data_IF_332441118765
#
_entry.id   IF_332441118765
#
_cell.length_a   1.000
_cell.length_b   1.000
_cell.length_c   1.000
_cell.angle_alpha   90.00
_cell.angle_beta   90.00
_cell.angle_gamma   90.00
#
_symmetry.space_group_name_H-M   'P 1'
#
loop_
_entity.id
_entity.type
_entity.pdbx_description
1 polymer ?
#
# COMPACT_ATOMS: atom_id res chain seq x y z
N UNK A 1 11.90 -13.55 65.64
CA UNK A 1 13.61 -13.93 65.02
C UNK A 1 13.03 -14.18 63.62
N UNK A 2 14.24 -13.63 63.10
CA UNK A 2 14.67 -13.62 61.58
C UNK A 2 13.79 -12.87 60.43
N UNK A 3 13.69 -11.81 60.33
CA UNK A 3 13.72 -10.79 59.32
C UNK A 3 14.15 -11.14 57.99
N UNK A 4 13.80 -11.68 57.08
CA UNK A 4 14.84 -11.41 55.60
C UNK A 4 14.32 -10.63 54.60
N UNK A 5 15.07 -8.88 54.51
CA UNK A 5 14.81 -8.18 53.54
C UNK A 5 15.44 -8.97 51.99
N UNK A 6 14.20 -8.82 51.00
CA UNK A 6 14.38 -8.63 49.82
C UNK A 6 15.23 -7.41 49.43
N UNK A 7 15.94 -7.19 48.69
CA UNK A 7 16.14 -5.81 48.06
C UNK A 7 16.01 -6.18 46.52
N UNK A 8 15.45 -4.76 46.30
CA UNK A 8 15.05 -4.66 44.70
C UNK A 8 16.24 -4.04 43.67
N UNK A 9 17.01 -5.05 43.08
CA UNK A 9 18.04 -4.71 42.36
C UNK A 9 17.00 -3.75 41.38
N UNK A 10 16.90 -2.20 40.96
CA UNK A 10 16.61 -1.68 40.05
C UNK A 10 18.08 -1.11 39.06
N UNK A 11 17.46 -1.92 38.08
CA UNK A 11 18.57 -1.38 36.79
C UNK A 11 18.45 -0.12 36.15
N UNK A 12 18.75 1.46 36.69
CA UNK A 12 18.68 2.20 36.37
C UNK A 12 19.74 2.33 34.89
N UNK A 13 19.33 2.29 33.57
CA UNK A 13 19.89 2.35 32.53
C UNK A 13 20.25 4.21 32.27
N UNK A 14 21.11 4.08 33.17
CA UNK A 14 21.72 5.71 32.83
C UNK A 14 22.35 6.12 31.20
N UNK A 15 21.79 6.12 30.50
CA UNK A 15 22.85 6.13 29.56
C UNK A 15 23.37 8.04 29.66
N UNK A 16 24.56 7.74 30.23
CA UNK A 16 25.53 9.09 29.86
C UNK A 16 26.17 8.98 28.14
N UNK A 17 25.41 10.21 27.99
CA UNK A 17 25.95 10.69 26.38
C UNK A 17 27.77 11.07 27.03
N UNK A 18 28.57 10.37 26.01
CA UNK A 18 29.89 11.00 25.92
C UNK A 18 30.15 12.26 24.79
N UNK A 19 30.96 13.50 25.51
CA UNK A 19 31.33 14.53 24.56
C UNK A 19 31.84 13.96 23.33
N UNK A 20 31.89 13.78 22.04
CA UNK A 20 32.87 13.75 21.22
C UNK A 20 33.86 15.01 21.02
N UNK A 21 34.99 14.16 20.61
CA UNK A 21 36.52 15.06 21.16
C UNK A 21 36.22 15.97 19.86
N UNK A 22 36.25 17.42 20.28
CA UNK A 22 36.65 18.50 19.58
C UNK A 22 38.43 18.31 19.14
N UNK A 23 38.42 18.23 17.99
CA UNK A 23 39.38 18.23 17.69
C UNK A 23 39.54 19.86 17.37
N UNK A 24 40.74 20.18 18.53
CA UNK A 24 41.25 21.93 18.25
C UNK A 24 42.43 22.04 17.26
N UNK A 25 41.57 22.81 16.27
CA UNK A 25 42.83 23.53 15.08
C UNK A 25 43.55 24.10 15.79
N UNK A 26 44.56 23.96 16.26
CA UNK A 26 46.32 24.34 16.41
C UNK A 26 46.42 25.15 14.92
N UNK A 27 46.41 26.75 15.40
CA UNK A 27 46.97 27.35 14.73
C UNK A 27 48.36 27.48 14.40
N UNK A 28 48.75 27.01 13.56
CA UNK A 28 50.19 26.90 12.76
C UNK A 28 50.62 28.07 11.99
N UNK A 29 51.31 29.21 12.86
CA UNK A 29 51.63 30.31 11.98
C UNK A 29 52.97 29.97 10.90
N UNK A 30 52.41 29.59 10.04
CA UNK A 30 53.79 29.47 8.92
C UNK A 30 53.41 30.41 8.05
N UNK A 31 54.82 31.56 8.01
CA UNK A 31 55.30 32.65 7.44
C UNK A 31 55.84 31.97 5.67
N UNK A 32 55.24 32.76 5.08
CA UNK A 32 55.54 32.83 3.52
C UNK A 32 56.90 32.42 3.10
N UNK A 33 56.83 31.94 1.59
CA UNK A 33 57.66 32.02 0.42
C UNK A 33 58.49 30.34 0.47
N UNK A 34 57.53 29.34 -0.36
CA UNK A 34 58.34 28.12 -1.32
C UNK A 34 57.57 28.29 -2.47
N UNK A 35 57.42 28.89 -3.90
CA UNK A 35 56.93 28.28 -5.17
C UNK A 35 57.20 26.88 -5.39
N UNK A 36 58.36 26.25 -5.26
CA UNK A 36 58.97 24.74 -5.32
C UNK A 36 57.89 23.83 -4.80
N UNK A 37 56.89 23.75 -3.69
CA UNK A 37 56.56 22.64 -3.60
C UNK A 37 55.37 22.83 -4.15
N UNK A 38 54.53 23.34 -4.76
CA UNK A 38 53.12 24.11 -5.44
C UNK A 38 53.11 22.91 -6.85
N UNK A 39 54.86 23.37 -7.49
CA UNK A 39 54.90 22.38 -8.80
C UNK A 39 55.24 20.79 -8.55
N UNK A 40 55.56 20.56 -7.09
CA UNK A 40 55.86 19.02 -6.88
C UNK A 40 54.59 18.84 -6.86
N UNK A 41 53.61 19.08 -6.11
CA UNK A 41 52.19 18.52 -5.53
C UNK A 41 51.38 18.15 -6.90
N UNK A 42 51.69 19.49 -8.01
CA UNK A 42 50.74 19.48 -9.61
C UNK A 42 51.31 18.18 -9.91
N UNK A 43 52.45 17.31 -9.87
CA UNK A 43 52.90 16.44 -11.16
C UNK A 43 52.59 14.89 -9.82
N UNK A 44 51.87 14.62 -9.10
CA UNK A 44 51.93 13.46 -8.24
C UNK A 44 50.67 12.97 -7.96
N UNK A 45 49.42 13.94 -8.44
CA UNK A 45 47.88 13.62 -8.39
C UNK A 45 47.56 13.35 -10.17
N UNK A 46 47.27 11.98 -9.91
CA UNK A 46 46.57 11.33 -10.95
C UNK A 46 44.82 12.08 -10.25
N UNK A 47 45.49 12.62 -12.20
CA UNK A 47 43.45 13.28 -12.03
C UNK A 47 42.91 12.22 -12.74
N UNK A 48 42.17 11.04 -11.91
CA UNK A 48 41.06 10.81 -12.65
C UNK A 48 40.18 11.78 -12.51
N UNK A 49 40.21 12.19 -13.82
CA UNK A 49 38.72 12.60 -14.71
C UNK A 49 37.71 11.64 -14.44
N UNK A 50 36.84 12.03 -13.40
CA UNK A 50 36.06 11.42 -13.24
C UNK A 50 34.46 12.07 -14.91
N UNK A 51 35.16 11.10 -15.93
CA UNK A 51 33.98 10.76 -16.66
C UNK A 51 32.47 11.08 -16.17
N UNK A 52 32.10 12.30 -16.24
CA UNK A 52 30.55 12.32 -15.73
C UNK A 52 30.01 11.48 -17.10
N UNK A 53 29.49 10.61 -16.99
CA UNK A 53 28.77 9.60 -17.87
C UNK A 53 27.70 10.89 -18.44
N UNK A 54 27.72 11.20 -19.80
CA UNK A 54 26.06 12.13 -20.47
C UNK A 54 25.23 11.68 -19.51
N UNK A 55 24.57 12.66 -18.56
CA UNK A 55 23.32 12.48 -18.74
C UNK A 55 22.55 12.68 -20.49
N UNK A 56 21.39 11.70 -20.28
CA UNK A 56 20.60 11.50 -21.40
C UNK A 56 19.76 12.83 -21.52
N UNK A 57 19.80 13.38 -22.78
CA UNK A 57 18.83 14.46 -23.40
C UNK A 57 17.15 13.94 -23.24
N UNK A 58 17.05 15.04 -22.89
CA UNK A 58 14.92 14.71 -22.83
C UNK A 58 14.43 14.36 -23.86
N UNK A 59 14.96 14.37 -25.25
CA UNK A 59 14.74 13.95 -26.26
C UNK A 59 15.41 12.54 -26.61
N UNK A 60 16.45 11.85 -26.36
CA UNK A 60 17.02 10.39 -26.06
C UNK A 60 16.01 9.40 -24.80
N UNK A 61 15.54 10.28 -23.87
CA UNK A 61 14.29 9.40 -22.84
C UNK A 61 13.23 9.77 -23.07
N UNK A 62 12.33 10.62 -24.26
CA UNK A 62 11.50 10.61 -25.29
C UNK A 62 11.28 9.82 -25.83
N UNK A 63 12.39 9.23 -26.82
CA UNK A 63 12.45 8.33 -27.74
C UNK A 63 12.55 7.03 -27.43
N UNK A 64 13.88 6.81 -26.18
CA UNK A 64 13.58 5.56 -25.20
C UNK A 64 12.30 4.81 -25.17
N UNK A 65 11.58 6.04 -24.11
CA UNK A 65 10.18 5.42 -23.60
C UNK A 65 9.42 5.63 -24.35
N UNK A 66 8.89 5.71 -25.68
CA UNK A 66 8.14 5.42 -26.66
C UNK A 66 8.56 4.08 -27.03
N UNK A 67 9.65 3.61 -27.26
CA UNK A 67 10.05 2.69 -27.73
C UNK A 67 10.24 1.38 -26.92
N UNK A 68 10.91 1.73 -25.92
CA UNK A 68 10.68 0.41 -24.67
C UNK A 68 9.37 -0.10 -23.95
N UNK A 69 8.20 0.94 -24.35
CA UNK A 69 6.89 0.77 -23.61
C UNK A 69 5.75 1.25 -24.90
N UNK A 70 5.92 0.61 -25.97
CA UNK A 70 4.73 1.31 -26.72
C UNK A 70 3.25 1.32 -26.60
N UNK A 71 3.02 1.02 -24.97
CA UNK A 71 1.85 1.09 -24.81
C UNK A 71 1.40 2.15 -23.75
N UNK A 72 2.61 3.07 -23.23
CA UNK A 72 2.73 4.01 -21.90
C UNK A 72 2.31 4.89 -22.90
N UNK A 73 1.35 5.67 -22.51
CA UNK A 73 0.49 6.75 -23.31
C UNK A 73 1.37 7.81 -23.61
N UNK A 74 1.46 8.81 -24.84
CA UNK A 74 2.15 9.66 -24.82
C UNK A 74 2.10 10.68 -23.80
N UNK A 75 0.83 10.89 -24.09
CA UNK A 75 0.52 12.43 -22.74
C UNK A 75 0.83 11.96 -21.23
N UNK A 76 1.11 10.98 -20.99
CA UNK A 76 2.31 10.22 -19.54
C UNK A 76 3.59 10.56 -20.05
N UNK A 77 4.10 10.16 -20.96
CA UNK A 77 5.77 10.43 -21.16
C UNK A 77 5.88 12.04 -21.19
N UNK A 78 5.22 12.74 -21.85
CA UNK A 78 5.27 14.20 -21.91
C UNK A 78 5.07 14.76 -20.63
N UNK A 79 4.22 14.43 -19.51
CA UNK A 79 4.27 14.62 -18.09
C UNK A 79 5.82 14.46 -17.44
N UNK A 80 6.09 12.85 -17.49
CA UNK A 80 7.31 12.38 -17.06
C UNK A 80 8.87 13.42 -17.45
N UNK A 81 8.67 13.74 -18.92
CA UNK A 81 9.81 14.28 -19.24
C UNK A 81 9.98 15.87 -18.48
N UNK A 82 8.55 16.74 -18.72
CA UNK A 82 8.90 17.61 -18.03
C UNK A 82 8.95 17.40 -16.24
N UNK A 83 8.58 16.38 -15.86
CA UNK A 83 9.01 16.18 -14.07
C UNK A 83 10.09 15.83 -14.19
N UNK A 84 11.08 15.34 -15.09
CA UNK A 84 12.25 14.80 -15.07
C UNK A 84 13.62 16.75 -15.43
N UNK A 85 12.83 16.95 -16.56
CA UNK A 85 12.94 18.66 -16.47
C UNK A 85 13.09 19.70 -15.31
N UNK A 86 12.07 19.54 -14.66
CA UNK A 86 12.03 20.27 -13.29
C UNK A 86 12.73 19.71 -12.12
N UNK A 87 12.68 18.28 -11.54
CA UNK A 87 13.71 18.04 -10.95
C UNK A 87 14.91 18.14 -11.47
N UNK A 88 15.36 18.14 -12.32
CA UNK A 88 17.37 18.37 -12.60
C UNK A 88 17.26 20.22 -12.19
N UNK A 89 16.04 20.84 -12.67
CA UNK A 89 16.09 22.66 -12.33
C UNK A 89 15.81 22.68 -10.67
N UNK A 90 15.46 21.83 -9.61
CA UNK A 90 15.27 21.58 -8.73
C UNK A 90 16.47 21.07 -7.81
N UNK A 91 17.13 20.55 -8.40
CA UNK A 91 18.45 19.73 -7.96
C UNK A 91 17.76 18.85 -6.82
N UNK A 92 16.69 17.81 -7.45
CA UNK A 92 15.98 16.92 -6.60
C UNK A 92 17.18 15.33 -6.76
N UNK A 93 18.11 15.35 -5.80
CA UNK A 93 18.70 14.24 -6.14
C UNK A 93 18.24 12.84 -6.40
N UNK A 94 18.76 12.06 -7.29
CA UNK A 94 18.11 10.91 -7.73
C UNK A 94 18.82 10.00 -8.42
N UNK A 95 18.49 8.35 -8.48
CA UNK A 95 19.51 7.83 -9.03
C UNK A 95 19.16 7.45 -10.63
N UNK A 96 19.44 6.57 -11.88
CA UNK A 96 18.75 6.38 -12.89
C UNK A 96 17.87 5.74 -13.24
N UNK A 97 16.98 5.06 -11.95
CA UNK A 97 16.06 4.64 -12.25
C UNK A 97 14.71 4.77 -11.76
N UNK A 98 13.58 5.02 -12.88
CA UNK A 98 12.31 5.89 -13.18
C UNK A 98 11.18 4.87 -13.03
N UNK A 99 10.20 4.89 -12.00
CA UNK A 99 8.87 4.27 -11.74
C UNK A 99 8.05 5.47 -12.10
N UNK A 100 7.33 4.80 -13.44
CA UNK A 100 6.14 5.09 -13.78
C UNK A 100 4.80 4.56 -13.37
N UNK A 101 4.04 5.17 -13.05
CA UNK A 101 2.47 4.25 -13.12
C UNK A 101 1.09 5.43 -13.37
N UNK A 102 0.49 5.03 -14.65
CA UNK A 102 -0.29 5.34 -15.05
C UNK A 102 -1.91 5.27 -14.56
N UNK A 103 -2.45 5.77 -13.41
CA UNK A 103 -3.72 5.50 -12.57
C UNK A 103 -5.22 5.82 -14.13
N UNK A 104 -4.51 6.71 -15.24
CA UNK A 104 -5.81 6.39 -16.10
C UNK A 104 -6.15 5.26 -16.62
N UNK A 105 -5.26 4.05 -16.35
CA UNK A 105 -5.59 2.95 -17.34
C UNK A 105 -6.68 2.09 -15.55
N UNK A 106 -7.46 1.28 -16.04
CA UNK A 106 -7.96 0.16 -15.68
C UNK A 106 -6.33 -0.41 -14.21
N UNK A 107 -7.38 -0.87 -12.73
CA UNK A 107 -6.51 -1.89 -12.49
C UNK A 107 -6.57 -3.10 -13.02
N UNK A 108 -6.95 -3.33 -14.08
CA UNK A 108 -7.14 -4.37 -14.63
C UNK A 108 -5.86 -4.84 -15.46
N UNK A 109 -5.09 -3.56 -16.08
CA UNK A 109 -3.85 -3.50 -16.98
C UNK A 109 -2.49 -2.96 -16.01
N UNK A 110 -1.86 -3.62 -16.91
CA UNK A 110 -0.85 -3.50 -16.68
C UNK A 110 -0.58 -2.00 -16.78
N UNK A 111 0.28 -1.56 -15.74
CA UNK A 111 0.17 -0.03 -15.59
C UNK A 111 0.96 0.95 -14.71
N UNK A 112 2.27 -0.46 -14.47
CA UNK A 112 3.48 0.44 -13.81
C UNK A 112 4.40 0.00 -14.74
N UNK A 113 5.20 1.10 -15.47
CA UNK A 113 6.84 0.57 -15.60
C UNK A 113 7.90 1.12 -14.60
N UNK A 114 8.76 0.21 -15.04
CA UNK A 114 10.10 0.70 -14.60
C UNK A 114 11.26 0.75 -15.72
N UNK A 115 12.01 1.89 -15.45
CA UNK A 115 12.82 2.06 -16.80
C UNK A 115 14.64 2.25 -15.92
N UNK A 116 15.49 1.91 -16.43
CA UNK A 116 16.42 2.28 -16.17
C UNK A 116 17.11 3.03 -17.11
N UNK A 117 17.31 4.73 -17.09
CA UNK A 117 17.88 5.40 -17.80
C UNK A 117 19.09 5.54 -18.28
N UNK A 118 20.18 4.96 -17.86
CA UNK A 118 21.66 4.76 -18.21
C UNK A 118 21.70 4.23 -19.23
N UNK A 119 21.07 2.97 -18.57
CA UNK A 119 21.34 1.53 -19.75
C UNK A 119 19.79 1.41 -20.99
N UNK A 120 18.99 2.68 -20.72
CA UNK A 120 18.06 2.70 -21.62
C UNK A 120 16.84 1.43 -21.96
N UNK A 121 17.07 0.89 -21.08
CA UNK A 121 16.27 -0.46 -21.02
C UNK A 121 14.64 -0.62 -20.26
N UNK A 122 13.13 -0.79 -20.42
CA UNK A 122 12.64 -1.33 -19.82
C UNK A 122 12.94 -2.53 -19.07
N UNK A 123 12.97 -2.48 -17.39
CA UNK A 123 13.05 -3.62 -16.47
C UNK A 123 11.51 -4.28 -16.14
N UNK A 124 10.78 -3.19 -15.72
CA UNK A 124 9.42 -4.15 -15.27
C UNK A 124 8.29 -3.55 -15.85
N UNK A 125 7.21 -4.29 -16.47
CA UNK A 125 6.25 -3.37 -16.74
C UNK A 125 4.57 -4.77 -16.07
N UNK A 126 3.94 -4.10 -15.03
CA UNK A 126 2.88 -4.95 -14.55
C UNK A 126 1.63 -4.49 -13.82
N UNK A 127 1.20 -5.12 -13.48
CA UNK A 127 -0.19 -4.15 -12.16
C UNK A 127 0.45 -3.86 -11.39
N UNK A 128 -0.44 -2.63 -10.51
CA UNK A 128 -0.49 -2.46 -9.93
C UNK A 128 -1.74 -2.20 -8.89
N UNK A 129 -1.89 -2.22 -7.79
CA UNK A 129 -3.10 -1.57 -7.51
C UNK A 129 -3.14 -0.23 -6.66
N UNK A 130 -4.53 0.31 -6.54
CA UNK A 130 -4.68 1.32 -6.18
C UNK A 130 -5.20 1.74 -4.48
N UNK A 131 -5.96 2.50 -3.86
CA UNK A 131 -6.57 2.96 -2.31
C UNK A 131 -8.03 2.61 -2.57
N UNK A 132 -8.59 1.72 -1.41
CA UNK A 132 -10.51 1.40 -1.58
C UNK A 132 -11.15 2.63 -1.79
N UNK A 133 -10.68 3.68 -1.47
CA UNK A 133 -11.54 4.82 -1.62
C UNK A 133 -11.12 5.78 -3.33
N UNK A 134 -10.40 5.40 -3.78
CA UNK A 134 -9.80 5.75 -5.17
C UNK A 134 -11.02 5.46 -6.48
N UNK A 135 -11.50 4.42 -6.09
CA UNK A 135 -12.17 3.47 -7.40
C UNK A 135 -12.33 2.11 -6.96
N UNK A 136 -13.06 1.45 -8.27
CA UNK A 136 -13.20 0.09 -7.95
C UNK A 136 -12.35 -0.66 -8.84
N UNK A 137 -12.74 -1.08 -10.79
CA UNK A 137 -11.86 -0.32 -11.38
C UNK A 137 -10.77 0.43 -11.71
N UNK A 138 -11.52 1.45 -12.08
CA UNK A 138 -10.67 2.74 -12.76
C UNK A 138 -10.29 3.56 -11.31
N UNK A 139 -9.30 4.05 -11.23
CA UNK A 139 -8.80 5.33 -10.36
C UNK A 139 -9.44 6.52 -10.49
N UNK A 140 -10.54 6.89 -9.71
CA UNK A 140 -11.25 8.41 -9.85
C UNK A 140 -10.98 9.50 -9.39
N UNK A 141 -10.58 8.97 -8.12
CA UNK A 141 -10.38 10.11 -6.69
C UNK A 141 -8.91 10.05 -6.02
N UNK A 142 -8.62 10.78 -5.89
CA UNK A 142 -7.30 10.89 -5.35
C UNK A 142 -7.28 11.77 -4.18
N UNK A 143 -6.47 11.64 -2.73
CA UNK A 143 -6.66 12.20 -1.33
C UNK A 143 -5.16 12.11 -0.97
N UNK A 144 -4.59 13.63 -0.36
CA UNK A 144 -3.27 13.82 0.27
C UNK A 144 -3.80 13.21 2.14
N UNK A 145 -4.87 13.39 2.26
CA UNK A 145 -5.36 13.58 3.55
C UNK A 145 -4.80 12.30 4.26
N UNK A 146 -5.07 12.64 5.38
CA UNK A 146 -4.64 11.62 6.20
C UNK A 146 -5.82 10.40 7.03
N UNK A 147 -5.67 9.19 6.57
CA UNK A 147 -7.02 8.26 6.80
C UNK A 147 -7.50 8.37 5.40
N UNK A 148 -7.84 9.13 4.57
CA UNK A 148 -8.58 8.89 3.72
C UNK A 148 -8.38 7.75 2.70
N UNK A 149 -7.64 6.51 2.90
CA UNK A 149 -7.78 5.24 2.38
C UNK A 149 -7.96 5.27 0.59
N UNK A 150 -7.51 6.23 0.43
CA UNK A 150 -7.35 6.93 -1.40
C UNK A 150 -5.92 6.75 -1.47
N UNK A 151 -5.36 6.29 -2.98
CA UNK A 151 -4.00 7.04 -3.48
C UNK A 151 -4.06 8.12 -3.85
N UNK A 152 -2.39 8.79 -3.93
CA UNK A 152 -2.21 10.02 -4.25
C UNK A 152 -1.42 10.61 -5.49
N UNK A 153 -1.68 11.20 -6.13
CA UNK A 153 -0.60 11.59 -7.41
C UNK A 153 0.38 12.01 -7.28
N UNK A 154 1.60 12.89 -8.29
CA UNK A 154 2.54 13.23 -8.09
C UNK A 154 4.25 12.37 -7.89
N UNK A 155 4.87 13.18 -7.76
CA UNK A 155 6.29 12.72 -8.05
C UNK A 155 7.02 12.59 -6.18
N UNK A 156 7.06 10.96 -6.18
CA UNK A 156 7.82 10.75 -5.11
C UNK A 156 8.85 10.48 -5.20
N UNK A 157 9.76 10.54 -4.01
CA UNK A 157 11.21 9.47 -4.13
C UNK A 157 11.11 8.46 -3.47
N UNK A 158 12.41 7.18 -3.54
CA UNK A 158 11.49 5.80 -3.30
C UNK A 158 12.97 5.92 -1.91
N UNK A 159 12.44 5.06 -1.08
CA UNK A 159 13.46 5.16 0.23
C UNK A 159 14.22 3.97 0.51
N UNK A 160 14.66 3.71 1.78
CA UNK A 160 15.51 2.04 2.19
C UNK A 160 13.74 1.51 2.17
N UNK A 161 13.82 0.03 1.75
CA UNK A 161 12.68 -0.87 2.17
C UNK A 161 13.11 -1.67 3.69
N UNK A 162 11.69 -1.72 4.11
CA UNK A 162 11.95 -2.48 5.76
C UNK A 162 10.62 -3.65 5.16
N UNK A 163 10.83 -4.26 6.84
CA UNK A 163 10.44 -5.76 6.65
C UNK A 163 9.08 -5.40 7.74
N UNK A 164 7.84 -5.08 7.16
CA UNK A 164 6.63 -4.68 8.16
C UNK A 164 5.11 -5.68 7.64
N UNK A 165 4.25 -5.34 8.16
CA UNK A 165 2.94 -5.77 8.28
C UNK A 165 2.70 -6.95 7.10
N UNK A 166 3.29 -6.18 5.84
CA UNK A 166 2.81 -6.48 4.80
C UNK A 166 3.80 -7.19 3.61
N UNK A 167 4.79 -7.48 5.18
CA UNK A 167 6.29 -8.32 4.05
C UNK A 167 7.24 -7.27 3.79
N UNK A 168 7.80 -7.38 3.00
CA UNK A 168 8.68 -6.16 2.22
C UNK A 168 7.96 -5.42 1.79
N UNK A 169 8.52 -3.78 2.30
CA UNK A 169 7.63 -2.78 1.71
C UNK A 169 8.68 -1.78 1.57
N UNK A 170 8.54 -1.05 0.54
CA UNK A 170 9.62 0.25 0.21
C UNK A 170 8.50 1.72 0.77
N UNK A 171 9.54 2.85 1.31
CA UNK A 171 8.93 3.83 1.54
C UNK A 171 8.87 4.62 0.60
N UNK A 172 8.05 5.49 0.64
CA UNK A 172 8.05 6.69 -0.83
C UNK A 172 7.55 8.09 -0.52
N UNK A 173 8.30 8.81 -0.21
CA UNK A 173 8.81 10.07 0.17
C UNK A 173 7.90 11.09 -0.74
N UNK A 174 7.17 12.10 -0.34
CA UNK A 174 6.11 12.78 -1.54
C UNK A 174 6.49 13.95 -1.95
N UNK A 175 6.91 14.65 -2.70
CA UNK A 175 8.04 15.37 -3.26
C UNK A 175 6.66 16.93 -3.66
N UNK A 176 6.00 16.45 -3.84
CA UNK A 176 4.56 17.41 -4.62
C UNK A 176 3.90 17.67 -3.76
N UNK A 177 3.95 19.17 -3.57
CA UNK A 177 3.31 19.38 -2.24
C UNK A 177 1.73 19.59 -2.68
N UNK A 178 1.22 19.19 -1.80
CA UNK A 178 -0.65 19.29 -2.14
C UNK A 178 -1.22 18.22 -2.23
N UNK A 179 0.02 17.33 -2.91
CA UNK A 179 -0.61 15.92 -3.48
C UNK A 179 0.11 14.73 -3.17
N UNK A 180 1.07 15.21 -2.69
CA UNK A 180 1.65 13.79 -2.18
C UNK A 180 2.66 13.82 -0.96
N UNK A 181 2.80 15.11 -0.40
CA UNK A 181 3.35 15.55 0.78
C UNK A 181 3.14 15.18 2.01
N UNK A 182 2.14 14.74 1.74
CA UNK A 182 1.77 13.88 3.10
C UNK A 182 1.80 12.52 3.25
N UNK A 183 2.39 11.79 2.06
CA UNK A 183 2.64 10.19 1.90
C UNK A 183 3.58 9.66 3.22
N UNK A 184 4.75 10.05 3.91
CA UNK A 184 4.86 9.56 4.90
C UNK A 184 4.44 9.20 6.31
N UNK A 185 3.89 10.81 6.63
CA UNK A 185 2.19 10.99 7.70
C UNK A 185 0.90 9.30 7.71
N UNK A 186 0.62 9.35 5.95
CA UNK A 186 0.06 8.59 5.87
C UNK A 186 0.39 6.89 5.50
N UNK A 187 1.63 6.83 6.32
CA UNK A 187 2.46 5.24 5.77
C UNK A 187 2.10 4.65 4.58
N UNK A 188 2.67 5.45 3.27
CA UNK A 188 2.28 5.03 2.17
C UNK A 188 3.48 4.55 1.72
N UNK A 189 3.68 3.35 1.42
CA UNK A 189 4.36 2.49 1.23
C UNK A 189 4.17 1.39 -0.50
N UNK A 190 5.01 1.19 -0.82
CA UNK A 190 5.11 0.27 -1.93
C UNK A 190 5.11 -1.25 -1.18
N UNK A 191 4.45 -2.42 -0.99
CA UNK A 191 4.63 -3.54 -1.18
C UNK A 191 3.87 -4.31 -1.86
N UNK A 192 4.01 -5.81 -1.55
CA UNK A 192 3.23 -7.16 -2.28
C UNK A 192 1.35 -7.49 -1.77
N UNK A 193 1.13 -7.47 -3.22
CA UNK A 193 -0.30 -7.94 -2.79
C UNK A 193 -1.16 -9.30 -3.55
N UNK A 194 -1.04 -10.49 -2.93
CA UNK A 194 -1.72 -11.78 -3.42
C UNK A 194 -2.83 -11.29 -4.55
N UNK A 195 -3.40 -10.18 -4.16
CA UNK A 195 -4.96 -9.48 -5.04
C UNK A 195 -3.97 -8.61 -5.89
N UNK A 196 -3.52 -8.54 -6.46
CA UNK A 196 -2.39 -8.03 -7.56
C UNK A 196 -2.15 -8.91 -8.55
N UNK A 197 -2.05 -10.02 -8.18
CA UNK A 197 -1.70 -11.11 -8.97
C UNK A 197 -2.36 -11.49 -10.25
N UNK A 198 -1.83 -11.52 -11.57
CA UNK A 198 -2.65 -11.96 -12.97
C UNK A 198 -3.37 -12.48 -12.91
N UNK A 199 -3.48 -13.83 -12.23
CA UNK A 199 -4.85 -14.88 -12.08
C UNK A 199 -6.01 -14.23 -11.45
N UNK A 200 -5.76 -13.89 -10.50
CA UNK A 200 -6.43 -13.00 -9.55
C UNK A 200 -7.49 -11.83 -10.71
N UNK A 201 -6.70 -11.32 -11.14
CA UNK A 201 -7.18 -10.31 -12.05
C UNK A 201 -8.01 -10.43 -12.97
N UNK A 202 -7.25 -11.86 -13.30
CA UNK A 202 -8.24 -12.87 -14.53
C UNK A 202 -9.71 -13.46 -14.29
N UNK A 203 -9.48 -13.58 -12.73
CA UNK A 203 -10.78 -14.20 -12.23
C UNK A 203 -11.64 -13.30 -11.72
N UNK A 204 -11.28 -12.33 -11.05
CA UNK A 204 -12.50 -11.32 -11.02
C UNK A 204 -13.06 -9.73 -11.08
N UNK A 205 -12.22 -9.55 -13.12
CA UNK A 205 -12.28 -8.90 -13.49
C UNK A 205 -11.44 -7.18 -13.10
N UNK A 206 -10.50 -7.45 -11.76
CA UNK A 206 -9.44 -6.04 -11.49
C UNK A 206 -8.46 -6.75 -10.36
N UNK A 207 -7.89 -5.85 -10.30
CA UNK A 207 -6.78 -6.46 -8.90
C UNK A 207 -7.79 -5.68 -7.75
N UNK A 208 -7.31 -6.04 -6.24
CA UNK A 208 -8.20 -5.83 -5.46
C UNK A 208 -7.20 -4.44 -5.14
N UNK A 209 -7.71 -3.98 -3.88
CA UNK A 209 -7.51 -2.65 -3.50
C UNK A 209 -6.96 -2.70 -2.31
N UNK A 210 -5.63 -1.90 -1.68
CA UNK A 210 -5.27 -1.75 -0.80
C UNK A 210 -5.85 -0.15 0.03
N UNK A 211 -5.19 0.38 1.05
CA UNK A 211 -5.75 1.60 2.01
C UNK A 211 -4.79 2.95 1.52
N UNK A 212 -4.36 2.99 0.09
CA UNK A 212 -3.94 3.92 -0.75
C UNK A 212 -2.43 3.65 -0.79
N UNK A 213 -1.40 2.45 -0.32
CA UNK A 213 -0.49 2.65 -1.08
C UNK A 213 -0.34 1.62 -2.30
N UNK A 214 0.49 1.80 -3.39
CA UNK A 214 0.83 0.65 -4.62
C UNK A 214 1.11 -0.67 -4.31
N UNK A 215 0.32 -1.43 -4.73
CA UNK A 215 0.51 -3.25 -4.22
C UNK A 215 0.32 -3.91 -5.23
N UNK A 216 2.18 -4.62 -5.20
CA UNK A 216 2.33 -4.90 -6.83
C UNK A 216 2.28 -6.56 -6.49
N UNK A 217 1.94 -7.46 -7.47
CA UNK A 217 2.12 -8.81 -7.28
C UNK A 217 3.22 -9.57 -6.68
N UNK A 218 3.00 -10.57 -5.98
CA UNK A 218 3.44 -11.15 -5.02
C UNK A 218 4.97 -11.48 -5.88
N UNK A 219 5.40 -12.40 -6.98
CA UNK A 219 5.85 -12.66 -7.65
C UNK A 219 7.41 -11.32 -8.12
N UNK A 220 6.20 -10.68 -8.10
CA UNK A 220 7.74 -9.41 -8.89
C UNK A 220 8.28 -8.46 -7.39
N UNK A 221 7.66 -8.76 -6.29
CA UNK A 221 7.35 -7.52 -5.22
C UNK A 221 8.72 -7.40 -5.06
N UNK A 222 9.99 -8.29 -4.97
CA UNK A 222 11.08 -8.32 -4.29
C UNK A 222 11.95 -7.83 -5.01
N UNK A 223 11.77 -8.16 -6.41
CA UNK A 223 12.64 -7.79 -7.49
C UNK A 223 12.63 -5.99 -7.78
N UNK A 224 11.40 -5.68 -8.05
CA UNK A 224 11.08 -4.80 -8.20
C UNK A 224 11.26 -3.56 -7.15
N UNK A 225 10.85 -3.94 -5.66
CA UNK A 225 11.23 -3.27 -4.50
C UNK A 225 12.90 -3.16 -4.22
N UNK A 226 13.82 -4.37 -4.90
CA UNK A 226 15.09 -4.32 -4.72
C UNK A 226 15.54 -2.82 -5.90
N UNK A 227 14.94 -3.42 -7.36
CA UNK A 227 15.67 -2.17 -8.23
C UNK A 227 15.54 -0.88 -7.68
N UNK A 228 14.26 -0.37 -7.34
CA UNK A 228 13.65 0.53 -7.41
C UNK A 228 14.21 1.47 -5.76
N UNK A 229 14.19 0.97 -4.62
CA UNK A 229 14.97 0.88 -3.65
C UNK A 229 16.42 2.29 -3.89
N UNK A 230 16.36 2.94 -2.92
CA UNK A 230 17.67 3.93 -2.36
C UNK A 230 17.51 5.46 -4.14
N UNK A 231 16.81 5.81 -3.65
CA UNK A 231 16.46 7.54 -4.04
C UNK A 231 16.31 7.12 -6.27
N UNK A 232 15.23 6.35 -6.15
CA UNK A 232 15.17 6.75 -7.46
C UNK A 232 13.82 7.49 -7.57
N UNK A 233 13.75 7.89 -8.78
CA UNK A 233 12.14 8.90 -9.39
C UNK A 233 10.92 7.81 -9.52
N UNK A 234 10.17 8.54 -8.96
CA UNK A 234 8.05 7.80 -8.86
C UNK A 234 7.10 8.26 -9.18
N UNK A 235 7.20 8.37 -10.56
CA UNK A 235 6.26 9.29 -10.80
C UNK A 235 4.44 8.53 -10.58
N UNK A 236 3.80 9.14 -10.03
CA UNK A 236 1.97 8.78 -10.34
C UNK A 236 1.37 9.50 -11.20
N UNK A 237 0.65 9.47 -12.41
CA UNK A 237 0.08 9.82 -12.94
C UNK A 237 -1.36 9.41 -13.03
N UNK A 238 -1.98 11.23 -13.01
CA UNK A 238 -3.28 11.17 -13.84
C UNK A 238 -3.79 11.88 -13.87
N UNK A 239 -4.75 12.55 -15.80
CA UNK A 239 -5.11 13.82 -16.19
C UNK A 239 -5.87 13.96 -15.02
N UNK A 240 -5.17 15.29 -14.12
CA UNK A 240 -5.89 16.22 -13.59
C UNK A 240 -5.20 18.19 -13.91
N UNK A 241 -6.45 18.41 -13.99
CA UNK A 241 -6.17 19.65 -14.29
C UNK A 241 -5.33 20.70 -13.30
N UNK A 242 -5.55 20.45 -11.91
CA UNK A 242 -5.46 20.90 -11.00
C UNK A 242 -3.96 20.46 -10.61
N UNK A 243 -3.61 19.17 -10.47
CA UNK A 243 -1.86 18.89 -10.31
C UNK A 243 -1.13 18.96 -11.73
N UNK A 244 -1.82 19.36 -13.09
CA UNK A 244 -1.21 20.21 -14.49
C UNK A 244 -0.67 21.35 -14.06
N UNK A 245 -1.45 22.32 -13.21
CA UNK A 245 -1.25 23.79 -12.72
C UNK A 245 -0.78 24.08 -11.67
N UNK A 246 -0.39 23.17 -10.46
CA UNK A 246 0.23 23.52 -9.42
C UNK A 246 1.38 22.74 -9.17
N UNK A 247 1.35 21.87 -10.05
CA UNK A 247 3.05 20.64 -9.18
C UNK A 247 4.12 21.34 -9.74
N UNK A 248 4.71 21.90 -9.10
CA UNK A 248 6.08 22.48 -9.38
C UNK A 248 6.85 21.70 -10.19
N UNK A 249 6.86 20.39 -9.86
CA UNK A 249 7.49 19.20 -10.93
C UNK A 249 6.66 19.56 -12.83
N UNK A 250 5.83 20.55 -12.84
CA UNK A 250 5.23 20.25 -13.80
C UNK A 250 5.19 21.57 -14.37
N UNK A 251 5.73 22.26 -13.62
CA UNK A 251 6.14 24.26 -13.69
C UNK A 251 7.16 25.05 -13.18
N UNK A 252 8.14 24.25 -13.38
CA UNK A 252 9.56 24.57 -13.68
C UNK A 252 9.86 26.18 -14.36
N UNK A 253 9.68 26.22 -15.13
CA UNK A 253 9.58 27.34 -16.23
C UNK A 253 8.60 28.64 -15.64
N UNK A 254 7.89 28.56 -15.10
CA UNK A 254 6.70 29.83 -14.52
C UNK A 254 6.73 29.78 -13.00
N UNK A 255 7.87 29.80 -12.77
CA UNK A 255 8.22 30.17 -11.13
C UNK A 255 8.04 31.81 -11.54
N UNK A 256 7.20 32.25 -11.18
CA UNK A 256 7.34 33.70 -10.18
C UNK A 256 6.62 33.10 -9.04
N UNK A 257 6.71 33.65 -8.12
CA UNK A 257 6.45 32.95 -6.33
C UNK A 257 5.37 33.75 -6.10
N UNK A 258 3.97 33.55 -7.40
CA UNK A 258 3.08 33.63 -6.79
C UNK A 258 2.48 32.42 -5.82
N UNK A 259 2.15 33.01 -4.83
CA UNK A 259 1.31 32.29 -3.56
C UNK A 259 -0.26 32.27 -4.15
N UNK A 260 -0.30 31.14 -4.49
CA UNK A 260 -1.84 30.75 -4.95
C UNK A 260 -2.32 30.72 -3.76
N UNK A 261 -3.42 31.74 -3.49
CA UNK A 261 -4.05 32.12 -1.97
C UNK A 261 -5.69 31.71 -3.02
N UNK A 262 -5.60 31.06 -3.86
CA UNK A 262 -6.87 30.35 -4.55
C UNK A 262 -7.46 29.50 -3.51
N UNK A 263 -8.29 29.29 -2.94
CA UNK A 263 -8.97 28.15 -2.41
C UNK A 263 -9.64 27.53 -3.09
N UNK A 264 -9.12 26.63 -3.91
CA UNK A 264 -10.15 25.87 -4.36
C UNK A 264 -9.06 24.34 -3.75
N UNK A 265 -9.88 24.60 -2.53
CA UNK A 265 -9.95 23.18 -1.47
C UNK A 265 -11.18 22.28 -1.81
N UNK A 266 -11.90 22.40 -2.89
CA UNK A 266 -12.86 21.42 -3.26
C UNK A 266 -11.82 20.48 -4.10
N UNK A 267 -11.29 19.51 -2.74
CA UNK A 267 -11.67 17.71 -2.90
C UNK A 267 -12.56 17.54 -3.62
N UNK A 268 -12.80 16.76 -5.22
CA UNK A 268 -13.77 16.52 -5.82
C UNK A 268 -13.99 15.13 -4.78
N UNK A 269 -14.77 14.97 -3.70
CA UNK A 269 -15.41 14.10 -3.55
C UNK A 269 -15.45 12.36 -4.13
N UNK A 270 -15.57 11.53 -3.60
CA UNK A 270 -16.03 9.97 -4.52
C UNK A 270 -17.16 10.26 -4.86
N UNK A 271 -17.41 10.02 -6.12
CA UNK A 271 -18.65 10.12 -6.55
C UNK A 271 -19.33 9.02 -5.12
N UNK A 272 -20.71 8.76 -4.79
CA UNK A 272 -21.69 8.17 -4.13
C UNK A 272 -22.16 6.97 -4.39
N UNK A 273 -21.82 6.58 -6.38
CA UNK A 273 -22.07 5.40 -7.01
C UNK A 273 -20.38 4.20 -6.63
N UNK A 274 -18.98 5.55 -6.29
CA UNK A 274 -17.76 4.62 -6.62
C UNK A 274 -17.39 4.52 -5.36
N UNK A 275 -18.63 4.37 -4.00
CA UNK A 275 -17.85 4.26 -2.60
C UNK A 275 -19.31 2.95 -2.48
N UNK A 276 -18.89 1.84 -2.56
CA UNK A 276 -19.31 1.00 -2.39
C UNK A 276 -20.19 0.59 -1.39
N UNK A 277 -21.23 0.44 -1.12
CA UNK A 277 -21.93 0.40 -0.11
C UNK A 277 -21.50 -0.84 0.51
N UNK A 278 -21.24 -0.91 2.08
CA UNK A 278 -20.74 -2.31 2.61
C UNK A 278 -22.08 -2.65 3.26
N UNK A 279 -22.26 -4.01 2.26
CA UNK A 279 -23.19 -4.77 2.87
C UNK A 279 -22.80 -5.19 4.68
N UNK A 280 -23.74 -5.67 5.39
CA UNK A 280 -23.57 -6.41 6.50
C UNK A 280 -22.87 -7.99 6.22
N UNK A 281 -21.98 -7.84 7.71
CA UNK A 281 -21.50 -9.32 7.75
C UNK A 281 -21.76 -9.72 8.66
N UNK A 282 -21.69 -11.24 9.02
CA UNK A 282 -22.12 -11.74 10.35
C UNK A 282 -20.49 -12.38 11.03
N UNK A 283 -20.99 -12.49 12.82
CA UNK A 283 -19.52 -12.31 13.38
C UNK A 283 -20.33 -13.20 14.21
N UNK A 284 -19.89 -14.33 15.01
CA UNK A 284 -19.85 -15.47 15.42
C UNK A 284 -19.52 -14.53 16.93
N UNK A 285 -20.49 -14.53 17.90
CA UNK A 285 -20.02 -13.56 19.36
C UNK A 285 -19.62 -14.49 20.14
N UNK A 286 -18.08 -13.95 20.27
CA UNK A 286 -17.15 -14.60 21.77
C UNK A 286 -17.17 -13.50 22.76
N UNK A 287 -16.80 -14.32 24.13
CA UNK A 287 -16.40 -13.10 24.83
C UNK A 287 -15.47 -12.09 24.66
N UNK A 288 -15.85 -11.17 23.63
CA UNK A 288 -14.18 -10.38 23.30
C UNK A 288 -15.30 -8.54 22.89
N UNK A 289 -14.80 -8.01 23.63
CA UNK A 289 -15.08 -6.17 23.31
C UNK A 289 -15.19 -6.13 22.06
N UNK A 290 -13.81 -6.50 21.08
CA UNK A 290 -13.67 -5.96 19.95
C UNK A 290 -14.57 -7.00 18.99
N UNK A 291 -14.84 -6.25 17.58
CA UNK A 291 -15.21 -7.22 16.33
C UNK A 291 -14.05 -7.78 15.28
N UNK A 292 -13.24 -7.11 15.54
CA UNK A 292 -11.92 -7.21 14.97
C UNK A 292 -10.82 -8.57 15.55
N UNK A 293 -11.52 -9.46 16.96
CA UNK A 293 -11.11 -10.42 17.21
C UNK A 293 -12.45 -11.30 17.00
N UNK A 294 -13.58 -11.00 16.59
CA UNK A 294 -14.59 -12.10 17.05
C UNK A 294 -14.56 -12.87 15.16
N UNK A 295 -15.07 -13.87 15.20
CA UNK A 295 -14.84 -14.74 13.92
C UNK A 295 -16.29 -14.74 13.33
N UNK A 296 -15.65 -14.01 11.84
CA UNK A 296 -16.83 -13.92 10.96
C UNK A 296 -17.31 -15.52 10.13
N UNK A 297 -18.82 -15.32 9.81
CA UNK A 297 -19.14 -15.88 9.21
C UNK A 297 -18.85 -16.19 7.77
N UNK A 298 -18.07 -17.13 7.50
CA UNK A 298 -17.42 -17.19 5.98
C UNK A 298 -17.66 -18.46 5.13
N UNK A 299 -17.38 -18.33 3.70
CA UNK A 299 -17.27 -19.56 2.83
C UNK A 299 -16.01 -19.60 1.95
N UNK A 300 -15.67 -20.57 1.54
CA UNK A 300 -14.66 -20.56 0.06
C UNK A 300 -15.10 -19.63 -0.81
N UNK A 301 -14.55 -18.62 -1.62
CA UNK A 301 -14.68 -18.43 -2.93
C UNK A 301 -15.88 -19.36 -3.78
N UNK A 302 -15.22 -20.56 -3.60
CA UNK A 302 -15.83 -21.44 -4.69
C UNK A 302 -17.20 -22.27 -4.09
N UNK A 303 -17.18 -22.30 -2.84
CA UNK A 303 -18.53 -22.66 -2.53
C UNK A 303 -19.19 -21.32 -2.67
N UNK A 304 -18.73 -20.13 -2.26
CA UNK A 304 -19.76 -19.05 -2.54
C UNK A 304 -20.47 -18.74 -4.47
N UNK A 305 -19.41 -18.90 -4.86
CA UNK A 305 -20.35 -19.12 -6.49
C UNK A 305 -21.11 -20.50 -6.76
N UNK A 306 -20.52 -21.60 -6.23
CA UNK A 306 -21.05 -22.83 -6.44
C UNK A 306 -22.80 -23.10 -5.82
N UNK A 307 -23.07 -21.91 -5.09
CA UNK A 307 -23.89 -21.83 -3.96
C UNK A 307 -24.63 -21.03 -4.44
N UNK A 308 -24.58 -19.60 -5.00
CA UNK A 308 -25.10 -18.82 -4.68
C UNK A 308 -25.51 -18.12 -6.48
N UNK A 309 -24.49 -19.18 -7.04
CA UNK A 309 -24.26 -18.44 -8.86
C UNK A 309 -24.24 -17.42 -9.02
N UNK A 310 -23.29 -16.40 -8.51
CA UNK A 310 -22.67 -15.06 -8.47
C UNK A 310 -21.28 -15.09 -8.48
N UNK A 311 -20.60 -14.17 -8.97
CA UNK A 311 -19.45 -13.68 -9.12
C UNK A 311 -19.27 -13.12 -6.97
N UNK A 312 -18.17 -13.48 -6.88
CA UNK A 312 -17.68 -13.37 -5.57
C UNK A 312 -17.64 -12.09 -5.28
N UNK A 313 -18.22 -11.54 -3.96
CA UNK A 313 -17.97 -10.24 -3.62
C UNK A 313 -16.35 -9.65 -3.13
N UNK A 314 -15.82 -8.74 -3.94
CA UNK A 314 -14.75 -8.94 -3.82
C UNK A 314 -14.58 -7.81 -1.96
N UNK A 315 -15.98 -6.87 -2.44
CA UNK A 315 -15.67 -5.98 -0.58
C UNK A 315 -16.16 -6.83 0.38
N UNK A 316 -16.38 -8.13 0.21
CA UNK A 316 -16.55 -9.17 1.42
C UNK A 316 -15.75 -9.99 1.45
N UNK A 317 -14.57 -10.47 0.77
CA UNK A 317 -13.74 -11.41 0.72
C UNK A 317 -12.54 -10.65 1.86
N UNK A 318 -12.09 -11.57 2.25
CA UNK A 318 -10.55 -11.46 2.93
C UNK A 318 -9.58 -11.59 2.61
N UNK A 319 -9.01 -10.60 3.15
CA UNK A 319 -7.47 -10.02 2.97
C UNK A 319 -6.62 -10.59 3.22
N UNK A 320 -6.38 -11.86 3.54
CA UNK A 320 -5.52 -12.80 3.72
C UNK A 320 -6.24 -14.17 3.28
N UNK A 321 -5.66 -15.19 2.28
CA UNK A 321 -6.13 -16.52 2.53
C UNK A 321 -5.45 -17.08 3.09
N UNK A 322 -6.24 -18.60 3.32
CA UNK A 322 -5.89 -19.68 4.19
C UNK A 322 -5.66 -20.76 3.38
N UNK A 323 -4.43 -20.92 3.68
CA UNK A 323 -3.86 -22.43 2.76
C UNK A 323 -3.97 -22.02 1.22
N UNK A 324 -4.11 -20.56 0.85
CA UNK A 324 -4.05 -20.29 -0.44
C UNK A 324 -5.93 -20.03 -1.59
N UNK A 325 -6.25 -20.00 -0.20
CA UNK A 325 -7.97 -20.46 -0.54
C UNK A 325 -8.33 -19.21 0.02
N UNK A 326 -9.36 -18.59 -0.96
CA UNK A 326 -10.19 -17.39 -0.60
C UNK A 326 -11.47 -17.56 0.04
N UNK A 327 -11.64 -16.70 0.73
CA UNK A 327 -12.74 -16.61 1.67
C UNK A 327 -13.61 -15.48 2.27
N UNK A 328 -14.87 -15.75 1.36
CA UNK A 328 -15.97 -14.51 1.45
C UNK A 328 -16.69 -14.46 2.69
N UNK A 329 -16.98 -13.34 3.50
CA UNK A 329 -17.46 -13.21 4.53
C UNK A 329 -18.91 -13.29 4.12
N UNK A 330 -20.20 -13.67 4.47
CA UNK A 330 -21.48 -13.55 4.63
C UNK A 330 -22.22 -12.59 4.91
N UNK A 331 -22.99 -12.17 4.13
CA UNK A 331 -24.08 -10.92 4.48
C UNK A 331 -25.48 -11.73 4.71
N UNK A 332 -26.24 -11.21 5.72
CA UNK A 332 -27.07 -11.81 6.67
C UNK A 332 -28.44 -12.33 5.56
N UNK A 333 -28.42 -11.62 4.48
CA UNK A 333 -29.37 -11.99 3.32
C UNK A 333 -28.86 -13.68 2.54
N UNK A 334 -27.24 -13.71 2.29
CA UNK A 334 -27.25 -14.64 2.25
C UNK A 334 -27.41 -16.11 2.84
N UNK A 335 -26.95 -15.61 4.26
CA UNK A 335 -27.14 -16.59 5.57
C UNK A 335 -28.90 -17.13 5.34
N UNK A 336 -29.45 -16.10 5.42
CA UNK A 336 -30.77 -16.23 6.00
C UNK A 336 -31.05 -17.55 4.19
N UNK A 337 -30.98 -17.01 3.30
CA UNK A 337 -31.12 -17.81 2.20
C UNK A 337 -30.73 -19.28 2.35
N UNK A 338 -29.40 -19.45 2.83
CA UNK A 338 -28.92 -20.87 3.09
C UNK A 338 -29.43 -21.79 4.48
N UNK A 339 -30.20 -21.17 5.29
CA UNK A 339 -30.97 -21.18 6.64
C UNK A 339 -32.77 -21.73 5.43
N UNK A 340 -32.93 -21.34 5.28
CA UNK A 340 -34.31 -21.14 4.35
C UNK A 340 -34.39 -22.46 3.53
N UNK A 341 -33.34 -22.70 2.39
CA UNK A 341 -32.78 -23.79 1.66
C UNK A 341 -33.09 -25.21 2.48
N UNK A 342 -32.60 -24.87 4.11
CA UNK A 342 -31.90 -26.01 4.94
C UNK A 342 -31.27 -27.72 4.43
N UNK A 343 -30.35 -26.86 3.32
CA UNK A 343 -29.25 -27.93 2.14
C UNK A 343 -28.23 -28.20 3.42
N UNK A 344 -27.98 -29.28 3.68
CA UNK A 344 -26.85 -29.90 4.70
C UNK A 344 -25.34 -29.68 3.77
N UNK A 345 -25.44 -29.71 2.54
CA UNK A 345 -24.09 -28.93 2.06
C UNK A 345 -23.69 -27.70 1.81
N UNK A 346 -24.78 -27.09 1.63
CA UNK A 346 -24.64 -25.13 1.75
C UNK A 346 -24.48 -25.03 3.30
N UNK A 347 -25.04 -25.65 4.49
CA UNK A 347 -24.68 -25.54 5.94
C UNK A 347 -23.31 -26.06 6.05
N UNK A 348 -22.72 -27.12 5.68
CA UNK A 348 -21.19 -27.48 5.78
C UNK A 348 -20.38 -26.50 5.38
N UNK A 349 -20.81 -25.56 4.50
CA UNK A 349 -19.80 -25.04 3.10
C UNK A 349 -19.71 -23.89 4.40
N UNK A 350 -20.38 -23.39 5.35
CA UNK A 350 -20.14 -22.62 6.31
C UNK A 350 -18.99 -22.61 7.26
N UNK A 351 -18.06 -21.90 7.11
CA UNK A 351 -16.84 -21.44 7.68
C UNK A 351 -17.06 -20.35 9.02
N UNK A 352 -15.93 -20.28 9.79
CA UNK A 352 -15.50 -19.18 11.10
C UNK A 352 -14.40 -19.04 11.14
N UNK A 353 -14.07 -17.93 10.33
CA UNK A 353 -12.37 -17.28 10.06
C UNK A 353 -12.46 -16.16 11.55
N UNK A 354 -11.70 -16.10 12.38
CA UNK A 354 -10.81 -15.06 12.84
C UNK A 354 -9.35 -14.27 12.17
N UNK A 355 -9.10 -13.29 12.87
CA UNK A 355 -7.98 -13.07 12.38
C UNK A 355 -6.86 -13.14 13.48
N UNK A 356 -5.90 -13.53 13.30
CA UNK A 356 -4.72 -13.89 14.76
C UNK A 356 -3.45 -12.96 14.27
N UNK A 357 -2.96 -12.52 15.20
CA UNK A 357 -1.61 -12.03 15.05
C UNK A 357 -0.57 -12.38 15.33
N UNK A 358 0.47 -12.59 14.39
CA UNK A 358 1.41 -13.79 14.69
C UNK A 358 3.10 -12.79 14.89
N UNK A 359 3.60 -13.22 15.29
CA UNK A 359 5.06 -12.61 15.23
C UNK A 359 5.97 -13.15 14.37
N UNK A 360 6.18 -13.04 12.77
CA UNK A 360 6.83 -13.63 12.39
C UNK A 360 8.51 -12.65 11.63
N UNK A 361 9.84 -13.20 11.87
CA UNK A 361 10.80 -12.61 11.90
C UNK A 361 10.93 -11.17 11.97
N UNK A 362 10.58 -10.96 13.33
CA UNK A 362 10.96 -10.09 14.34
C UNK A 362 9.34 -8.79 14.25
N UNK A 363 8.94 -8.86 12.87
CA UNK A 363 7.39 -8.49 12.72
C UNK A 363 6.16 -8.63 12.94
N UNK A 364 4.83 -7.97 13.63
CA UNK A 364 3.73 -8.61 13.94
C UNK A 364 2.68 -8.62 12.21
N UNK A 365 2.29 -9.46 11.70
CA UNK A 365 1.50 -9.83 10.82
C UNK A 365 0.16 -10.67 11.26
N UNK A 366 -1.02 -9.95 10.36
CA UNK A 366 -2.64 -10.56 10.52
C UNK A 366 -2.69 -11.81 10.02
N UNK A 367 -2.89 -12.90 10.54
CA UNK A 367 -3.24 -14.07 9.40
C UNK A 367 -4.66 -14.59 9.91
N UNK A 368 -5.16 -15.14 9.29
CA UNK A 368 -5.97 -16.06 8.85
C UNK A 368 -6.68 -17.25 9.72
N UNK A 369 -7.36 -17.43 10.87
CA UNK A 369 -7.34 -19.10 11.01
C UNK A 369 -9.01 -19.48 11.27
N UNK A 370 -9.53 -20.41 10.64
CA UNK A 370 -10.43 -21.30 10.46
C UNK A 370 -10.69 -21.80 12.21
N UNK A 371 -11.83 -21.56 13.14
CA UNK A 371 -11.92 -21.99 14.16
C UNK A 371 -13.04 -23.21 13.78
N UNK A 372 -12.24 -23.94 14.54
CA UNK A 372 -13.53 -25.27 14.91
C UNK A 372 -14.45 -25.27 15.67
N UNK A 373 -15.46 -25.04 15.28
CA UNK A 373 -16.79 -25.14 16.16
C UNK A 373 -17.30 -26.58 15.96
N UNK A 374 -16.74 -27.24 14.87
CA UNK A 374 -17.23 -28.53 14.96
C UNK A 374 -18.38 -28.53 13.94
N UNK A 375 -19.79 -29.32 13.72
CA UNK A 375 -20.48 -29.73 12.37
C UNK A 375 -21.74 -29.40 12.99
N UNK A 376 -22.34 -27.89 12.17
CA UNK A 376 -23.49 -27.52 12.35
C UNK A 376 -24.50 -28.46 12.61
N UNK A 377 -25.20 -28.30 14.05
CA UNK A 377 -26.36 -29.40 14.18
C UNK A 377 -27.68 -28.69 13.43
N UNK A 378 -27.84 -27.21 13.72
CA UNK A 378 -29.34 -26.94 13.72
C UNK A 378 -29.17 -25.15 13.56
N UNK A 379 -29.26 -24.35 13.13
CA UNK A 379 -29.57 -22.73 13.03
C UNK A 379 -30.67 -22.27 13.77
N UNK A 380 -30.79 -21.92 15.06
CA UNK A 380 -32.36 -21.17 15.15
C UNK A 380 -32.43 -19.54 15.35
N UNK A 381 -33.57 -19.10 14.55
CA UNK A 381 -33.37 -17.73 15.00
C UNK A 381 -34.14 -17.30 16.00
N UNK A 382 -33.59 -16.47 16.64
CA UNK A 382 -34.12 -15.66 18.17
C UNK A 382 -34.96 -14.83 17.76
N UNK A 383 -36.00 -15.20 17.88
CA UNK A 383 -37.21 -14.51 17.61
C UNK A 383 -37.59 -12.96 18.26
N UNK A 384 -37.01 -12.30 18.41
CA UNK A 384 -36.62 -10.76 19.40
C UNK A 384 -36.30 -9.60 18.59
N UNK A 385 -36.50 -9.37 17.44
CA UNK A 385 -36.67 -8.06 17.23
C UNK A 385 -37.85 -7.71 16.47
N UNK A 386 -38.92 -6.47 16.64
CA UNK A 386 -39.46 -5.86 15.41
C UNK A 386 -39.31 -5.19 14.74
N UNK A 387 -37.77 -4.97 14.58
CA UNK A 387 -36.69 -5.02 13.24
C UNK A 387 -35.93 -5.42 12.23
N UNK A 388 -36.54 -5.78 11.16
CA UNK A 388 -35.87 -6.94 9.85
C UNK A 388 -33.99 -6.63 9.94
N UNK A 389 -33.51 -4.93 10.63
CA UNK A 389 -32.07 -5.09 10.26
C UNK A 389 -31.46 -5.66 11.67
N UNK A 390 -31.71 -6.61 12.87
CA UNK A 390 -31.12 -6.72 14.23
C UNK A 390 -31.84 -8.45 14.39
N UNK A 391 -31.86 -9.48 12.95
CA UNK A 391 -32.40 -10.97 13.29
C UNK A 391 -30.92 -11.54 14.05
N UNK A 392 -30.73 -11.93 15.28
CA UNK A 392 -29.91 -12.97 15.88
C UNK A 392 -30.24 -13.90 15.75
N UNK A 393 -28.87 -15.15 15.49
CA UNK A 393 -29.17 -16.65 15.38
C UNK A 393 -28.29 -17.15 16.32
N UNK A 394 -28.66 -18.14 17.07
CA UNK A 394 -28.38 -19.37 17.31
C UNK A 394 -27.45 -20.76 16.91
N UNK A 395 -26.47 -20.86 16.71
CA UNK A 395 -25.69 -22.24 15.52
C UNK A 395 -25.32 -22.74 17.04
N UNK A 396 -25.91 -24.39 16.72
CA UNK A 396 -26.25 -25.02 17.92
C UNK A 396 -24.85 -26.08 17.17
N UNK A 397 -23.81 -26.72 17.58
CA UNK A 397 -22.96 -27.41 16.68
C UNK A 397 -23.67 -29.02 17.56
N UNK A 398 -22.79 -29.95 16.96
CA UNK A 398 -22.64 -31.16 17.27
C UNK A 398 -21.95 -31.82 18.96
N UNK A 399 -20.88 -31.62 18.88
CA UNK A 399 -19.62 -31.40 19.94
C UNK A 399 -19.24 -30.44 20.82
N UNK A 400 -19.72 -29.23 20.30
CA UNK A 400 -19.28 -28.07 20.96
C UNK A 400 -20.42 -26.93 21.43
N UNK A 401 -19.82 -26.21 22.32
CA UNK A 401 -21.42 -25.33 23.02
C UNK A 401 -21.97 -24.28 21.62
N UNK A 402 -22.65 -23.76 21.91
CA UNK A 402 -23.64 -23.40 21.07
C UNK A 402 -23.31 -21.45 20.70
N UNK A 403 -23.01 -21.05 19.53
CA UNK A 403 -22.72 -19.68 19.25
C UNK A 403 -23.79 -18.70 18.77
N UNK A 404 -23.76 -17.88 19.35
CA UNK A 404 -24.79 -16.40 18.86
C UNK A 404 -24.03 -15.52 17.86
N UNK A 405 -24.94 -15.39 16.51
CA UNK A 405 -24.12 -14.37 15.76
C UNK A 405 -24.89 -13.48 16.07
N UNK A 406 -24.19 -12.40 15.55
CA UNK A 406 -24.82 -10.54 14.87
C UNK A 406 -24.25 -10.20 13.98
N UNK A 407 -24.98 -9.00 12.99
CA UNK A 407 -24.67 -8.78 11.94
C UNK A 407 -23.77 -7.07 12.47
N UNK A 408 -23.04 -6.58 11.05
CA UNK A 408 -22.40 -5.21 11.23
C UNK A 408 -22.34 -5.46 10.19
N UNK A 409 -22.56 -3.68 9.47
CA UNK A 409 -21.52 -2.96 8.22
C UNK A 409 -20.94 -2.25 8.45
N UNK A 410 -20.05 -2.35 10.32
CA UNK A 410 -18.91 -1.68 10.39
C UNK A 410 -17.71 -1.50 9.89
N UNK A 411 -16.76 -1.21 9.76
CA UNK A 411 -15.29 -1.04 8.87
C UNK A 411 -14.55 -2.15 9.87
N UNK A 412 -14.39 -3.21 8.93
CA UNK A 412 -13.41 -3.82 9.33
C UNK A 412 -12.40 -4.17 8.66
N UNK A 413 -11.03 -4.24 9.38
CA UNK A 413 -9.68 -3.82 8.83
C UNK A 413 -9.37 -5.10 7.87
N UNK A 414 -9.47 -6.40 7.98
CA UNK A 414 -9.06 -7.72 7.47
C UNK A 414 -10.25 -7.80 5.93
N UNK A 415 -11.47 -7.60 6.28
CA UNK A 415 -12.38 -7.57 4.75
C UNK A 415 -12.38 -6.51 3.71
N UNK A 416 -12.48 -7.12 2.90
CA UNK A 416 -12.47 -6.26 1.91
C UNK A 416 -11.25 -5.54 0.57
N UNK A 417 -11.36 -6.37 -0.65
CA UNK A 417 -10.68 -5.74 -1.24
C UNK A 417 -11.20 -5.18 -2.36
#
# INVERSE_FOLDING_TARGET
MRTNLLLILAVTSTCFSVPSPQLQQEKIIISNDNSAMKEIFSMLSPQIAYVRTPTLSLDEIQNMLQQEAPTLNVAVINKVLKTLKCANEFNVEHNNVLTIIDYSLPSSEKRLWVFDLKERTLLFNTYVSHGIMSGALETKYFSNKYNSKSSSIGVYKTEKSYYGRDGLSLRLDGLDQGFNDNAANRSVVMHGGWYVDENFIKKYGRAGRSWGCPALPLNMTKQIINTIKEDSLFVVYYPSDNWFMKSKFLNCDNLSPIRYTGNLNGEIKPAPEDVEKREDVIFAKIYSKNLDSEPVVAMTADDYIRIFHNSAPLGRMLRRQINNIEYIALSNTEFENIIANNNKDEINAINFVIPVITMVRGYYETQMHLVDFGRIKEIKVNSESSNKDSRSYTVNFESKPSVTLRTTNQFIRWVGL
#
